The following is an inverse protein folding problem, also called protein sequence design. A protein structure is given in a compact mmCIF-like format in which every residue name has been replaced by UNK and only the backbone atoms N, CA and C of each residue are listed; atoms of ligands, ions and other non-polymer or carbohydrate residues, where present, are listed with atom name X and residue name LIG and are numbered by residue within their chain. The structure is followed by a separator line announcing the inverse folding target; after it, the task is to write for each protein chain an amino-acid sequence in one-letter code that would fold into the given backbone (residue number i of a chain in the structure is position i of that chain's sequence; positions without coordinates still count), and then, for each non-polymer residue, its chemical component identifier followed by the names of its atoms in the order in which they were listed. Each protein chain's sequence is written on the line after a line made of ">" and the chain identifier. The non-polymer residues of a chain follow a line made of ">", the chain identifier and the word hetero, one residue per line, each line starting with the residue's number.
data_IF_588335683994
#
_entry.id   IF_588335683994
#
_cell.length_a   1.000
_cell.length_b   1.000
_cell.length_c   1.000
_cell.angle_alpha   90.00
_cell.angle_beta   90.00
_cell.angle_gamma   90.00
#
_symmetry.space_group_name_H-M   'P 1'
#
loop_
_entity.id
_entity.type
_entity.pdbx_description
1 polymer ?
#
# COMPACT_ATOMS: atom_id res chain seq x y z
N UNK A 1 12.52 -4.95 -19.03
CA UNK A 1 13.07 -4.69 -18.12
C UNK A 1 12.14 -3.49 -17.47
N UNK A 2 11.57 -3.70 -16.45
CA UNK A 2 10.52 -3.09 -15.96
C UNK A 2 11.05 -2.08 -14.54
N UNK A 3 12.18 -2.09 -14.51
CA UNK A 3 12.44 -1.16 -13.12
C UNK A 3 13.84 -0.25 -13.24
N UNK A 4 14.17 -0.12 -14.72
CA UNK A 4 15.20 0.80 -15.95
C UNK A 4 15.36 1.96 -15.13
N UNK A 5 13.91 2.24 -14.99
CA UNK A 5 13.11 4.09 -15.26
C UNK A 5 13.65 3.97 -13.41
N UNK A 6 13.46 3.26 -12.16
CA UNK A 6 14.01 3.24 -11.42
C UNK A 6 14.94 3.86 -10.67
N UNK A 7 16.34 3.01 -11.67
CA UNK A 7 17.56 3.26 -11.27
C UNK A 7 18.16 4.42 -11.43
N UNK A 8 19.01 4.83 -10.22
CA UNK A 8 19.70 5.85 -10.90
C UNK A 8 21.01 5.89 -11.96
N UNK A 9 20.93 5.09 -12.02
CA UNK A 9 21.98 4.67 -13.57
C UNK A 9 21.81 3.63 -14.10
N UNK A 10 21.09 3.52 -15.50
CA UNK A 10 20.45 2.77 -16.39
C UNK A 10 21.86 1.95 -16.68
N UNK A 11 22.84 1.84 -16.31
CA UNK A 11 23.75 1.06 -16.68
C UNK A 11 23.99 0.01 -15.79
N UNK A 12 23.63 -1.13 -16.87
CA UNK A 12 23.29 -2.79 -16.03
C UNK A 12 24.69 -3.09 -15.42
N UNK A 13 26.19 -2.42 -16.49
CA UNK A 13 27.19 -2.89 -16.02
C UNK A 13 27.85 -2.55 -14.84
N UNK A 14 27.42 -1.11 -14.16
CA UNK A 14 27.67 -0.04 -13.40
C UNK A 14 26.96 -0.82 -12.20
N UNK A 15 25.99 -1.76 -12.11
CA UNK A 15 25.36 -2.46 -11.17
C UNK A 15 25.81 -3.59 -10.91
N UNK A 16 26.39 -4.29 -11.79
CA UNK A 16 26.98 -5.29 -11.93
C UNK A 16 28.25 -5.47 -10.91
N UNK A 17 29.12 -4.45 -11.32
CA UNK A 17 30.19 -3.91 -10.59
C UNK A 17 29.74 -3.34 -9.32
N UNK A 18 28.73 -2.68 -8.56
CA UNK A 18 28.36 -2.47 -7.65
C UNK A 18 28.34 -3.45 -6.72
N UNK A 19 27.20 -4.44 -7.13
CA UNK A 19 26.82 -6.31 -6.70
C UNK A 19 28.80 -6.93 -6.91
N UNK A 20 29.76 -6.95 -7.19
CA UNK A 20 30.57 -7.54 -7.16
C UNK A 20 31.07 -6.96 -6.25
N UNK A 21 31.77 -5.75 -6.24
CA UNK A 21 32.37 -4.54 -4.42
C UNK A 21 31.63 -4.88 -3.44
N UNK A 22 30.40 -4.87 -3.26
CA UNK A 22 29.22 -5.35 -2.38
C UNK A 22 29.74 -6.87 -1.53
N UNK A 23 29.42 -7.77 -2.86
CA UNK A 23 30.36 -9.20 -2.35
C UNK A 23 31.28 -9.30 -2.04
N UNK A 24 32.23 -8.62 -2.60
CA UNK A 24 34.01 -8.76 -2.05
C UNK A 24 34.21 -7.79 -0.68
N UNK A 25 33.11 -6.86 -0.34
CA UNK A 25 33.48 -6.65 1.28
C UNK A 25 33.30 -7.41 2.07
N UNK A 26 31.97 -8.02 1.76
CA UNK A 26 31.12 -8.97 2.74
C UNK A 26 32.19 -10.34 2.96
N UNK A 27 32.97 -10.59 1.61
CA UNK A 27 33.42 -12.14 1.75
C UNK A 27 35.08 -11.85 2.68
N UNK A 28 35.35 -10.26 2.42
CA UNK A 28 36.67 -10.17 3.14
C UNK A 28 36.89 -9.32 4.52
N UNK A 29 35.10 -9.39 5.23
CA UNK A 29 34.63 -8.97 6.51
C UNK A 29 34.78 -9.78 7.33
N UNK A 30 35.44 -9.94 8.29
CA UNK A 30 34.63 -11.32 9.54
C UNK A 30 33.86 -11.30 10.02
N UNK A 31 33.09 -12.92 10.18
CA UNK A 31 31.71 -12.85 10.42
C UNK A 31 30.96 -12.38 11.83
N UNK A 32 31.83 -11.95 12.59
CA UNK A 32 31.39 -10.79 13.88
C UNK A 32 31.08 -9.83 13.26
N UNK A 33 31.29 -9.33 11.74
CA UNK A 33 30.68 -7.97 11.47
C UNK A 33 29.52 -7.85 10.26
N UNK A 34 28.87 -9.25 9.87
CA UNK A 34 28.75 -9.53 9.30
C UNK A 34 26.68 -9.73 9.46
N UNK A 35 26.11 -8.60 8.62
CA UNK A 35 24.67 -8.43 8.67
C UNK A 35 24.22 -9.78 8.82
N UNK A 36 23.44 -10.45 10.13
CA UNK A 36 22.48 -11.35 10.16
C UNK A 36 21.38 -11.07 9.89
N UNK A 37 20.96 -10.36 9.52
CA UNK A 37 19.48 -9.95 9.44
C UNK A 37 19.53 -8.60 7.81
N UNK A 38 18.06 -8.77 7.06
CA UNK A 38 18.14 -8.25 6.54
C UNK A 38 18.20 -6.56 6.85
N UNK A 39 17.42 -5.95 8.20
CA UNK A 39 17.40 -4.95 8.24
C UNK A 39 18.94 -4.25 8.83
N UNK A 40 19.57 -5.12 9.45
CA UNK A 40 21.51 -4.69 9.49
C UNK A 40 22.19 -4.73 8.11
N UNK A 41 21.59 -5.12 6.73
CA UNK A 41 22.25 -5.34 5.33
C UNK A 41 21.72 -3.72 5.09
N UNK A 42 20.41 -3.87 5.38
CA UNK A 42 19.79 -2.41 4.60
C UNK A 42 20.39 -1.17 5.24
N UNK A 43 21.01 -1.37 6.62
CA UNK A 43 21.43 -0.21 7.55
C UNK A 43 22.85 0.20 6.77
N UNK A 44 23.57 -0.97 7.06
CA UNK A 44 25.38 -1.13 5.94
C UNK A 44 25.46 -0.28 4.33
N UNK A 45 23.89 -0.45 4.16
CA UNK A 45 24.07 0.28 2.42
C UNK A 45 23.86 1.57 3.06
N UNK A 46 22.93 1.85 4.13
CA UNK A 46 22.39 3.53 4.10
C UNK A 46 23.30 4.19 4.26
N UNK A 47 24.33 3.56 5.16
CA UNK A 47 25.80 4.20 5.39
C UNK A 47 26.68 4.35 4.71
N UNK A 48 26.38 3.55 2.71
CA UNK A 48 27.22 3.53 1.91
C UNK A 48 26.69 4.04 0.85
N UNK A 49 25.12 4.44 0.82
CA UNK A 49 24.10 5.11 0.10
C UNK A 49 25.14 5.58 -0.94
N UNK A 50 26.26 6.66 -1.36
CA UNK A 50 26.97 7.26 -1.91
C UNK A 50 27.60 6.50 -3.05
N UNK A 51 28.49 5.20 -2.18
CA UNK A 51 29.24 4.27 -3.11
C UNK A 51 28.75 3.29 -3.84
N UNK A 52 27.29 2.94 -3.17
CA UNK A 52 26.56 1.87 -3.81
C UNK A 52 24.56 1.96 -4.42
N UNK A 53 25.08 3.48 -5.17
CA UNK A 53 23.22 4.22 -5.53
C UNK A 53 22.51 3.38 -5.84
N UNK A 54 23.16 2.49 -7.11
CA UNK A 54 22.14 1.44 -7.87
C UNK A 54 21.61 0.14 -6.77
N UNK A 55 22.16 -0.14 -6.36
CA UNK A 55 22.07 -1.27 -5.18
C UNK A 55 21.25 -1.00 -4.00
N UNK A 56 21.46 0.49 -3.74
CA UNK A 56 20.71 0.79 -2.44
C UNK A 56 18.99 0.71 -3.29
N UNK A 57 19.12 1.48 -4.09
CA UNK A 57 17.64 1.45 -4.89
C UNK A 57 16.75 0.44 -4.62
N UNK A 58 17.79 -0.56 -5.01
CA UNK A 58 17.32 -1.95 -5.67
C UNK A 58 16.55 -2.71 -4.14
N UNK A 59 17.76 -2.33 -3.24
CA UNK A 59 17.34 -3.24 -1.75
C UNK A 59 15.85 -2.23 -1.15
N UNK A 60 15.77 -0.65 -1.22
CA UNK A 60 14.84 -0.04 -0.94
C UNK A 60 13.56 -0.29 -1.73
N UNK A 61 13.69 -0.39 -2.88
CA UNK A 61 12.14 -1.27 -3.66
C UNK A 61 12.26 -2.96 -2.72
N UNK A 62 13.10 -3.79 -2.77
CA UNK A 62 12.97 -4.59 -2.18
C UNK A 62 12.24 -4.71 -0.52
N UNK A 63 12.30 -3.94 -0.10
CA UNK A 63 11.63 -3.36 1.61
C UNK A 63 10.22 -3.04 0.54
N UNK A 64 10.02 -1.98 -0.21
CA UNK A 64 9.05 -1.34 -0.24
C UNK A 64 7.51 -2.50 -1.18
N UNK A 65 7.85 -3.19 -2.02
CA UNK A 65 7.60 -4.25 -2.50
C UNK A 65 6.59 -5.21 -0.93
N UNK A 66 7.01 -5.57 -0.24
CA UNK A 66 6.54 -6.59 0.41
C UNK A 66 5.64 -5.86 1.39
N UNK A 67 6.18 -4.39 1.82
CA UNK A 67 5.10 -3.52 2.57
C UNK A 67 3.99 -3.17 1.75
N UNK A 68 4.06 -2.51 0.79
CA UNK A 68 3.01 -2.39 -0.54
C UNK A 68 1.82 -3.45 -0.52
N UNK A 69 2.87 -4.15 -0.45
CA UNK A 69 1.53 -5.81 -1.12
C UNK A 69 0.76 -6.24 0.15
N UNK A 70 1.56 -6.13 1.44
CA UNK A 70 0.85 -6.10 2.53
C UNK A 70 -0.13 -5.19 3.19
N UNK A 71 -0.02 -3.87 2.60
CA UNK A 71 -0.94 -3.06 3.01
C UNK A 71 -2.22 -3.20 1.83
N UNK A 72 -1.43 -3.70 0.48
CA UNK A 72 -2.64 -3.60 -0.27
C UNK A 72 -3.92 -4.88 0.14
N UNK A 73 -2.73 -6.26 0.53
CA UNK A 73 -4.06 -6.76 0.74
C UNK A 73 -4.73 -7.20 1.88
N UNK A 74 -4.29 -6.30 3.23
CA UNK A 74 -4.87 -5.81 4.55
C UNK A 74 -5.82 -4.84 4.18
N UNK A 75 -5.88 -3.88 3.32
CA UNK A 75 -6.77 -2.88 2.81
C UNK A 75 -7.96 -3.72 1.96
N UNK A 76 -8.16 -4.58 1.26
CA UNK A 76 -8.49 -5.69 0.49
C UNK A 76 -9.10 -6.66 0.93
N UNK A 77 -8.28 -7.10 2.41
CA UNK A 77 -9.09 -8.04 3.16
C UNK A 77 -9.99 -7.16 4.21
N UNK A 78 -9.69 -6.09 4.23
CA UNK A 78 -10.76 -5.65 5.75
C UNK A 78 -12.12 -4.71 4.44
N UNK A 79 -11.73 -4.58 3.36
CA UNK A 79 -12.70 -4.34 2.57
C UNK A 79 -13.57 -5.43 2.24
N UNK A 80 -13.11 -6.75 1.76
CA UNK A 80 -14.04 -7.83 1.57
C UNK A 80 -14.27 -8.22 2.75
N UNK A 81 -13.66 -8.18 4.05
CA UNK A 81 -14.71 -8.39 5.51
C UNK A 81 -15.96 -7.30 5.21
N UNK A 82 -16.08 -5.78 5.10
CA UNK A 82 -17.51 -4.89 5.00
C UNK A 82 -18.02 -5.47 4.01
N UNK A 83 -17.74 -5.76 3.39
CA UNK A 83 -18.53 -6.31 1.65
C UNK A 83 -19.24 -7.55 2.26
N UNK A 84 -18.46 -8.41 2.65
CA UNK A 84 -18.56 -9.84 3.24
C UNK A 84 -20.20 -9.63 4.22
N UNK A 85 -19.85 -9.23 5.42
CA UNK A 85 -20.47 -8.44 6.86
C UNK A 85 -22.10 -7.73 6.35
N UNK A 86 -21.91 -6.75 4.82
CA UNK A 86 -22.57 -6.08 4.35
C UNK A 86 -23.58 -6.79 3.74
N UNK A 87 -23.25 -7.89 2.52
CA UNK A 87 -23.49 -8.61 1.78
C UNK A 87 -24.62 -9.95 2.05
N UNK A 88 -24.30 -10.01 3.65
CA UNK A 88 -24.95 -11.35 4.46
C UNK A 88 -26.14 -10.29 4.50
N UNK A 89 -26.58 -9.08 5.38
CA UNK A 89 -27.24 -8.01 5.71
C UNK A 89 -28.07 -7.32 4.82
N UNK A 90 -27.81 -6.95 3.02
CA UNK A 90 -28.26 -5.72 2.06
C UNK A 90 -27.64 -6.96 1.00
N UNK A 91 -28.50 -6.22 0.05
CA UNK A 91 -28.61 -7.05 -1.49
C UNK A 91 -27.47 -5.97 -1.81
N UNK A 92 -27.22 -7.17 -3.00
CA UNK A 92 -25.92 -6.48 -3.81
C UNK A 92 -25.91 -4.85 -4.29
N UNK A 93 -26.72 -4.38 -5.05
CA UNK A 93 -26.90 -3.39 -5.15
C UNK A 93 -26.39 -2.22 -4.29
N UNK A 94 -27.40 -2.03 -3.04
CA UNK A 94 -27.48 -1.50 -2.26
C UNK A 94 -25.99 -1.14 -1.29
N UNK A 95 -25.63 -2.75 -1.44
CA UNK A 95 -23.59 -3.17 -1.06
C UNK A 95 -23.06 -1.84 -1.51
N UNK A 96 -23.18 -2.27 -3.47
CA UNK A 96 -22.45 -1.60 -4.09
C UNK A 96 -22.41 0.32 -3.77
N UNK A 97 -23.58 1.10 -4.03
CA UNK A 97 -23.97 2.23 -3.35
C UNK A 97 -23.10 2.11 -1.70
N UNK A 98 -23.52 1.83 -0.71
CA UNK A 98 -22.71 2.03 0.34
C UNK A 98 -21.05 2.04 0.17
N UNK A 99 -20.30 1.43 -0.54
CA UNK A 99 -19.00 1.35 -0.59
C UNK A 99 -18.52 1.96 -1.90
N UNK A 100 -19.35 2.93 -2.45
CA UNK A 100 -19.04 3.93 -3.02
C UNK A 100 -18.64 5.05 -2.09
N UNK A 101 -19.93 4.94 -1.23
CA UNK A 101 -20.18 6.72 -0.17
C UNK A 101 -19.03 6.19 0.64
N UNK A 102 -18.51 4.38 1.09
CA UNK A 102 -17.43 4.65 1.49
C UNK A 102 -15.57 5.42 1.56
N UNK A 103 -15.87 5.08 -0.17
CA UNK A 103 -14.61 5.19 -0.71
C UNK A 103 -14.30 6.98 -0.66
N UNK A 104 -15.64 7.30 -1.01
CA UNK A 104 -15.95 9.09 -1.44
C UNK A 104 -16.68 9.66 0.19
N UNK A 105 -15.80 9.23 1.26
CA UNK A 105 -16.44 9.40 2.34
C UNK A 105 -16.33 10.83 2.68
N UNK A 106 -15.09 11.60 2.39
CA UNK A 106 -14.50 13.09 2.49
C UNK A 106 -15.35 13.79 1.52
N UNK A 107 -16.53 13.00 0.28
CA UNK A 107 -17.57 14.11 -0.08
C UNK A 107 -18.68 14.03 0.61
N UNK A 108 -18.87 12.63 1.10
CA UNK A 108 -20.18 12.28 2.08
C UNK A 108 -20.36 13.37 3.47
N UNK A 109 -18.84 13.32 4.22
CA UNK A 109 -19.21 14.03 5.33
C UNK A 109 -19.53 15.33 5.24
N UNK A 110 -19.19 16.22 3.55
CA UNK A 110 -19.96 17.09 3.39
C UNK A 110 -21.19 17.25 3.40
N UNK A 111 -21.93 16.01 2.69
CA UNK A 111 -23.33 16.30 2.47
C UNK A 111 -24.32 16.52 3.50
N UNK A 112 -25.08 17.00 3.46
CA UNK A 112 -26.37 17.79 4.23
C UNK A 112 -27.15 16.52 4.65
N UNK A 113 -27.09 16.03 5.32
CA UNK A 113 -28.31 14.98 5.87
C UNK A 113 -29.33 15.50 6.00
N UNK A 114 -30.04 16.70 5.96
CA UNK A 114 -31.18 17.32 6.05
C UNK A 114 -31.92 17.10 4.27
N UNK A 115 -30.71 17.48 3.89
CA UNK A 115 -31.07 17.36 2.18
C UNK A 115 -31.37 15.76 1.81
N UNK A 116 -30.38 14.95 2.25
CA UNK A 116 -30.66 13.54 1.77
C UNK A 116 -32.07 12.67 2.58
N UNK A 117 -32.12 13.41 3.94
CA UNK A 117 -34.03 12.79 4.51
C UNK A 117 -34.69 13.42 3.41
N UNK A 118 -34.78 15.18 2.90
CA UNK A 118 -35.53 15.89 2.36
C UNK A 118 -35.75 15.06 0.80
N UNK A 119 -34.90 14.42 0.02
CA UNK A 119 -34.63 13.94 -1.22
C UNK A 119 -35.86 12.53 -0.81
N UNK A 120 -35.10 11.95 0.76
CA UNK A 120 -36.00 10.40 0.78
C UNK A 120 -37.46 10.35 1.03
N UNK A 121 -37.45 11.39 1.71
CA UNK A 121 -39.38 11.79 2.17
C UNK A 121 -39.90 11.84 0.74
N UNK A 122 -39.09 12.57 -0.33
CA UNK A 122 -39.98 13.05 -1.59
C UNK A 122 -40.61 11.70 -1.78
N UNK A 123 -39.63 10.52 -2.10
CA UNK A 123 -40.19 9.36 -2.51
C UNK A 123 -41.16 8.83 -2.06
N UNK A 124 -41.75 8.32 -2.11
CA UNK A 124 -43.96 7.73 -2.32
C UNK A 124 -43.44 6.02 -1.82
N UNK A 125 -43.21 6.23 -0.45
CA UNK A 125 -43.15 5.34 -0.10
C UNK A 125 -44.02 4.59 1.37
N UNK A 126 -44.50 3.45 1.46
CA UNK A 126 -45.29 3.19 2.07
C UNK A 126 -44.99 3.30 3.72
N UNK A 127 -44.21 4.09 4.06
CA UNK A 127 -43.35 4.14 5.69
C UNK A 127 -43.75 5.15 6.19
N UNK A 128 -44.99 5.05 7.26
CA UNK A 128 -44.93 6.59 8.24
C UNK A 128 -43.82 6.68 8.94
N UNK A 129 -42.85 7.04 8.88
CA UNK A 129 -42.18 7.42 10.09
C UNK A 129 -43.00 8.39 11.14
N UNK A 130 -43.31 7.95 12.35
CA UNK A 130 -44.20 8.62 13.54
C UNK A 130 -42.94 8.99 14.37
N UNK A 131 -42.61 10.28 14.35
CA UNK A 131 -41.28 10.74 15.24
C UNK A 131 -42.10 11.10 16.32
N UNK A 132 -41.88 10.28 17.52
CA UNK A 132 -42.47 10.40 18.64
C UNK A 132 -41.06 11.46 19.60
#
# INVERSE_FOLDING_TARGET
>A
DFYKDDLPSNDMNLLATEFDMWQHKWKKTSIAKKPSNVIDSLNALLSLRSFYPNLYCLFELFAILPVTVSTAERSFSTMKRIITILRNSIGDERLSNLALIHIHHDIASNLNVEDVINIFCKDKRRIKFTNK
#
